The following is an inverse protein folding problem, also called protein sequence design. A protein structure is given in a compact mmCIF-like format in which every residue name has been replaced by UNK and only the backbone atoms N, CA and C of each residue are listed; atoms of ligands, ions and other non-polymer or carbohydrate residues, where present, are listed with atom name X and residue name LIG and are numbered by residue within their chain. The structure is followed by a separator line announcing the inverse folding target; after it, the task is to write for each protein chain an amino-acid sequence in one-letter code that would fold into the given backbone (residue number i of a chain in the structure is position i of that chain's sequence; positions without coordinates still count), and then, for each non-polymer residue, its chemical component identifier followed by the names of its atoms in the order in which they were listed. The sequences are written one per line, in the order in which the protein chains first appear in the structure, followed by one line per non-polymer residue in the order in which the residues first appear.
data_IF_634912632977
#
_entry.id   IF_634912632977
#
_cell.length_a   1.000
_cell.length_b   1.000
_cell.length_c   1.000
_cell.angle_alpha   90.00
_cell.angle_beta   90.00
_cell.angle_gamma   90.00
#
_symmetry.space_group_name_H-M   'P 1'
#
loop_
_entity.id
_entity.type
_entity.pdbx_description
1 polymer ?
#
# COMPACT_ATOMS: atom_id res chain seq x y z
N UNK A 1 1.84 19.00 -14.46
CA UNK A 1 0.50 19.89 -13.92
C UNK A 1 0.41 19.07 -12.40
N UNK A 2 -0.52 19.81 -11.48
CA UNK A 2 -0.41 19.27 -10.36
C UNK A 2 -2.28 18.29 -10.16
N UNK A 3 -1.63 17.77 -8.89
CA UNK A 3 -2.99 16.66 -8.59
C UNK A 3 -3.90 17.39 -8.67
N UNK A 4 -4.39 18.37 -7.52
CA UNK A 4 -5.61 19.50 -7.00
C UNK A 4 -5.71 19.44 -9.08
N UNK A 5 -5.17 20.06 -10.08
CA UNK A 5 -5.20 20.54 -11.35
C UNK A 5 -6.41 19.41 -12.11
N UNK A 6 -5.67 17.87 -12.09
CA UNK A 6 -5.90 16.74 -12.53
C UNK A 6 -7.63 16.58 -12.48
N UNK A 7 -7.14 16.75 -10.62
CA UNK A 7 -8.94 16.26 -9.81
C UNK A 7 -9.94 16.57 -10.50
N UNK A 8 -9.77 18.48 -10.41
CA UNK A 8 -10.37 18.96 -10.96
C UNK A 8 -11.09 18.78 -12.39
N UNK A 9 -10.07 18.27 -13.43
CA UNK A 9 -10.23 18.13 -14.63
C UNK A 9 -11.24 16.72 -14.86
N UNK A 10 -10.89 16.13 -13.96
CA UNK A 10 -12.01 15.12 -14.10
C UNK A 10 -12.87 15.07 -13.14
N UNK A 11 -13.24 16.01 -12.42
CA UNK A 11 -14.00 16.49 -11.33
C UNK A 11 -14.69 15.39 -10.34
N UNK A 12 -13.66 15.18 -9.68
CA UNK A 12 -13.13 14.17 -8.61
C UNK A 12 -12.74 15.00 -7.61
N UNK A 13 -13.14 15.28 -6.25
CA UNK A 13 -12.54 15.53 -5.03
C UNK A 13 -11.97 14.95 -4.37
N UNK A 14 -11.62 13.68 -4.68
CA UNK A 14 -10.27 13.00 -4.47
C UNK A 14 -9.77 12.02 -5.35
N UNK A 15 -8.19 11.35 -5.24
CA UNK A 15 -7.44 10.48 -5.74
C UNK A 15 -8.67 9.30 -6.03
N UNK A 16 -8.56 8.62 -7.32
CA UNK A 16 -9.34 7.50 -7.25
C UNK A 16 -8.85 6.22 -7.01
N UNK A 17 -9.56 5.01 -5.91
CA UNK A 17 -9.17 4.31 -5.45
C UNK A 17 -8.35 2.96 -6.17
N UNK A 18 -8.76 3.00 -7.51
CA UNK A 18 -7.79 2.13 -8.31
C UNK A 18 -7.99 2.53 -9.74
N UNK A 19 -7.57 1.84 -10.53
CA UNK A 19 -6.97 2.12 -12.33
C UNK A 19 -9.08 2.15 -12.82
N UNK A 20 -9.82 0.98 -12.20
CA UNK A 20 -10.93 1.32 -12.74
C UNK A 20 -12.14 2.28 -12.95
N UNK A 21 -11.90 2.42 -11.44
CA UNK A 21 -12.56 3.87 -10.91
C UNK A 21 -12.38 5.13 -12.04
N UNK A 22 -10.77 5.27 -11.81
CA UNK A 22 -10.25 6.41 -12.87
C UNK A 22 -10.72 6.18 -14.51
N UNK A 23 -10.75 4.64 -15.12
CA UNK A 23 -11.08 4.32 -16.15
C UNK A 23 -12.69 4.71 -16.48
N UNK A 24 -13.81 4.59 -15.56
CA UNK A 24 -14.92 4.57 -15.55
C UNK A 24 -15.21 6.44 -15.73
N UNK A 25 -14.59 6.53 -14.96
CA UNK A 25 -15.09 8.14 -14.93
C UNK A 25 -14.58 9.16 -16.27
N UNK A 26 -12.69 8.32 -16.77
CA UNK A 26 -12.70 9.06 -18.03
C UNK A 26 -13.11 8.73 -19.15
N UNK A 27 -14.22 7.46 -19.31
CA UNK A 27 -14.99 6.91 -20.43
C UNK A 27 -16.15 7.63 -20.65
N UNK A 28 -16.87 8.10 -19.19
CA UNK A 28 -17.87 9.19 -19.37
C UNK A 28 -18.15 10.29 -19.93
N UNK A 29 -16.45 11.11 -19.41
CA UNK A 29 -16.33 12.71 -19.72
C UNK A 29 -15.50 12.25 -21.24
N UNK A 30 -14.84 10.71 -21.66
CA UNK A 30 -14.85 10.60 -23.04
C UNK A 30 -15.76 10.99 -24.14
N UNK A 31 -16.67 10.60 -23.71
CA UNK A 31 -18.07 10.26 -24.28
C UNK A 31 -18.90 11.87 -24.55
N UNK A 32 -18.59 12.87 -23.53
CA UNK A 32 -18.70 14.05 -23.15
C UNK A 32 -18.29 15.18 -23.78
N UNK A 33 -16.82 15.08 -23.66
CA UNK A 33 -16.13 15.42 -24.37
C UNK A 33 -15.04 15.70 -25.89
N UNK A 34 -15.57 14.67 -26.47
CA UNK A 34 -15.47 13.95 -28.13
C UNK A 34 -15.12 15.04 -28.67
N UNK A 35 -14.58 15.62 -29.44
CA UNK A 35 -14.69 16.09 -30.70
C UNK A 35 -15.62 16.12 -31.46
N UNK A 36 -16.06 14.98 -32.43
CA UNK A 36 -17.21 14.58 -32.67
C UNK A 36 -18.21 14.50 -32.22
N UNK A 37 -18.54 14.77 -30.99
CA UNK A 37 -20.17 15.11 -30.22
C UNK A 37 -20.00 17.00 -29.50
N UNK A 38 -19.52 17.52 -30.20
CA UNK A 38 -18.79 18.80 -29.80
C UNK A 38 -18.53 19.76 -29.31
N UNK A 39 -17.17 18.45 -28.46
CA UNK A 39 -16.01 19.00 -27.82
C UNK A 39 -14.80 19.47 -28.37
N UNK A 40 -13.99 20.07 -27.48
CA UNK A 40 -12.82 20.85 -27.98
C UNK A 40 -11.31 19.92 -27.98
N UNK A 41 -11.16 19.56 -29.24
CA UNK A 41 -9.84 18.97 -29.25
C UNK A 41 -8.86 18.94 -27.62
N UNK A 42 -8.85 20.31 -27.68
CA UNK A 42 -7.49 20.90 -26.12
C UNK A 42 -8.24 20.18 -25.23
N UNK A 43 -9.60 20.77 -24.96
CA UNK A 43 -10.04 19.94 -23.78
C UNK A 43 -10.17 18.49 -23.21
N UNK A 44 -9.99 17.47 -24.66
CA UNK A 44 -9.78 15.87 -24.76
C UNK A 44 -8.35 15.75 -24.63
N UNK A 45 -7.10 16.75 -25.09
CA UNK A 45 -6.16 16.41 -24.78
C UNK A 45 -5.52 16.90 -23.09
N UNK A 46 -6.32 17.89 -22.80
CA UNK A 46 -6.39 18.09 -21.20
C UNK A 46 -6.56 16.82 -20.28
N UNK A 47 -7.67 16.40 -20.52
CA UNK A 47 -8.36 14.93 -20.31
C UNK A 47 -7.44 14.22 -20.35
N UNK A 48 -7.07 13.63 -21.10
CA UNK A 48 -6.33 12.24 -21.27
C UNK A 48 -4.52 12.89 -20.43
N UNK A 49 -4.03 14.16 -20.22
CA UNK A 49 -2.87 14.51 -19.40
C UNK A 49 -3.31 14.49 -18.19
N UNK A 50 -4.80 14.97 -17.85
CA UNK A 50 -5.22 14.28 -16.15
C UNK A 50 -4.92 13.01 -15.60
N UNK A 51 -5.64 12.23 -16.57
CA UNK A 51 -5.58 10.74 -16.27
C UNK A 51 -4.61 10.06 -16.20
N UNK A 52 -3.55 10.10 -17.60
CA UNK A 52 -2.42 9.52 -17.55
C UNK A 52 -1.69 10.11 -16.16
N UNK A 53 -1.34 11.56 -15.54
CA UNK A 53 -1.36 11.71 -14.33
C UNK A 53 -1.47 11.40 -12.95
N UNK A 54 -2.71 11.03 -12.88
CA UNK A 54 -3.45 10.14 -11.87
C UNK A 54 -3.29 8.61 -12.10
N UNK A 55 -2.97 8.40 -13.21
CA UNK A 55 -2.53 6.78 -13.17
C UNK A 55 -0.76 6.75 -12.54
N UNK A 56 -0.30 7.61 -12.68
CA UNK A 56 1.09 7.71 -12.24
C UNK A 56 0.79 7.70 -10.75
N UNK A 57 0.19 8.59 -10.23
CA UNK A 57 -0.21 8.59 -8.77
C UNK A 57 -0.44 7.40 -8.18
N UNK A 58 -1.33 6.90 -8.46
CA UNK A 58 -1.50 5.74 -8.38
C UNK A 58 -0.79 4.60 -7.68
N UNK A 59 -0.05 4.40 -9.18
CA UNK A 59 1.21 3.42 -9.57
C UNK A 59 2.29 3.81 -8.08
N UNK A 60 2.58 5.18 -7.71
CA UNK A 60 3.52 5.16 -6.85
C UNK A 60 2.68 5.05 -5.81
N UNK A 61 1.72 5.30 -4.99
CA UNK A 61 1.21 4.81 -3.82
C UNK A 61 0.78 3.58 -3.81
N UNK A 62 0.87 2.76 -4.85
CA UNK A 62 0.34 1.37 -4.66
C UNK A 62 1.90 0.39 -4.17
N UNK A 63 3.40 1.15 -4.83
CA UNK A 63 4.55 1.03 -4.80
C UNK A 63 4.66 0.86 -3.40
N UNK A 64 4.46 2.34 -2.98
CA UNK A 64 5.01 2.79 -1.44
C UNK A 64 4.27 1.79 -0.47
N UNK A 65 2.78 1.39 -0.78
CA UNK A 65 1.82 0.71 0.40
C UNK A 65 2.90 -0.98 0.06
N UNK A 66 3.07 -1.35 -1.10
CA UNK A 66 3.65 -2.53 -1.25
C UNK A 66 4.69 -2.59 0.07
N UNK A 67 6.16 -1.37 -0.33
CA UNK A 67 7.30 -1.39 0.82
C UNK A 67 6.91 -0.99 1.77
N UNK A 68 6.16 -0.05 2.70
CA UNK A 68 5.60 -0.75 3.57
C UNK A 68 5.36 -2.01 4.14
N UNK A 69 4.50 -2.46 3.85
CA UNK A 69 3.71 -3.87 4.06
C UNK A 69 5.42 -4.47 4.01
N UNK A 70 5.79 -4.81 3.04
CA UNK A 70 7.08 -5.92 3.14
C UNK A 70 8.26 -4.99 4.04
N UNK A 71 8.65 -3.90 4.43
CA UNK A 71 9.26 -3.37 6.16
C UNK A 71 8.79 -3.84 6.88
N UNK A 72 7.33 -3.92 7.04
CA UNK A 72 6.60 -4.53 8.15
C UNK A 72 6.77 -6.09 8.52
N UNK A 73 6.55 -6.56 7.55
CA UNK A 73 6.61 -7.89 7.61
C UNK A 73 7.95 -8.57 7.89
N UNK A 74 8.92 -7.64 7.65
CA UNK A 74 10.23 -8.23 7.62
C UNK A 74 10.51 -7.85 8.87
N UNK A 75 10.49 -7.08 9.68
CA UNK A 75 9.76 -6.61 11.48
C UNK A 75 9.45 -7.76 12.08
N UNK A 76 8.01 -8.38 11.65
CA UNK A 76 7.68 -9.01 12.12
C UNK A 76 8.30 -10.21 12.39
N UNK A 77 8.69 -10.92 11.40
CA UNK A 77 9.44 -12.03 11.01
C UNK A 77 10.68 -12.17 12.12
N UNK A 78 11.51 -10.47 12.18
CA UNK A 78 12.63 -11.07 12.87
C UNK A 78 12.24 -10.93 14.37
N UNK A 79 10.96 -9.80 14.81
CA UNK A 79 10.08 -10.61 16.29
C UNK A 79 10.11 -11.64 16.27
N UNK A 80 9.74 -12.53 15.46
CA UNK A 80 9.33 -13.90 16.03
C UNK A 80 10.38 -14.62 16.22
N UNK A 81 11.50 -14.29 15.45
CA UNK A 81 12.66 -15.38 15.46
C UNK A 81 13.31 -15.09 16.97
N UNK A 82 13.25 -13.72 17.16
CA UNK A 82 13.77 -13.55 18.70
C UNK A 82 13.03 -13.95 19.58
N UNK A 83 11.90 -13.49 19.56
CA UNK A 83 10.91 -14.33 21.26
C UNK A 83 10.96 -15.61 20.62
N UNK A 84 11.32 -16.53 19.90
CA UNK A 84 11.73 -17.82 20.19
C UNK A 84 12.68 -18.08 20.83
N UNK A 85 13.68 -17.71 20.58
CA UNK A 85 15.05 -17.55 20.49
C UNK A 85 15.20 -17.48 23.09
N UNK A 86 14.27 -16.55 22.55
CA UNK A 86 14.29 -16.26 24.20
C UNK A 86 13.52 -17.00 24.71
N UNK A 87 12.35 -18.18 24.34
CA UNK A 87 11.69 -18.68 24.74
C UNK A 87 12.51 -19.84 25.13
N UNK A 88 13.02 -20.25 23.98
CA UNK A 88 13.95 -21.49 23.81
C UNK A 88 15.21 -21.86 25.29
N UNK A 89 15.54 -20.29 25.37
CA UNK A 89 16.85 -20.06 26.38
C UNK A 89 16.57 -20.08 27.66
N UNK A 90 14.94 -19.46 27.81
CA UNK A 90 14.24 -19.75 29.52
C UNK A 90 14.04 -21.20 29.39
N UNK A 91 13.47 -21.64 28.96
CA UNK A 91 13.09 -23.34 29.12
C UNK A 91 14.44 -24.33 29.01
N UNK A 92 15.44 -23.73 28.88
CA UNK A 92 16.91 -24.44 29.28
C UNK A 92 17.17 -23.83 30.47
N UNK A 93 17.48 -22.69 31.01
CA UNK A 93 17.50 -22.18 32.11
C UNK A 93 16.48 -22.97 33.60
N UNK A 94 15.12 -22.58 32.72
CA UNK A 94 14.45 -23.13 33.78
C UNK A 94 14.43 -25.37 34.10
N UNK A 95 15.14 -25.67 32.94
CA UNK A 95 15.35 -27.11 32.89
C UNK A 95 16.40 -27.52 34.02
N UNK A 96 17.60 -26.37 34.02
CA UNK A 96 18.99 -26.69 34.53
C UNK A 96 18.14 -25.98 36.21
N UNK A 97 17.50 -25.23 36.65
CA UNK A 97 17.34 -25.17 37.50
C UNK A 97 16.27 -25.95 38.34
N UNK A 98 15.21 -26.75 37.47
CA UNK A 98 14.21 -27.48 37.76
C UNK A 98 15.53 -29.34 38.34
N UNK A 99 16.73 -29.17 37.46
CA UNK A 99 17.34 -30.72 37.82
C UNK A 99 18.48 -30.28 39.16
N UNK A 100 18.57 -29.16 39.00
CA UNK A 100 19.37 -28.51 40.58
C UNK A 100 18.67 -28.64 41.68
N UNK A 101 17.29 -28.33 41.53
CA UNK A 101 16.43 -28.45 42.80
C UNK A 101 16.09 -29.45 42.85
N UNK A 102 15.72 -30.74 42.26
CA UNK A 102 15.92 -32.15 42.67
C UNK A 102 16.96 -32.43 43.23
N UNK A 103 18.24 -32.13 42.79
CA UNK A 103 19.48 -32.68 42.95
C UNK A 103 19.30 -32.37 44.88
N UNK A 104 18.52 -30.95 45.32
CA UNK A 104 18.69 -30.74 46.50
C UNK A 104 17.56 -31.18 47.71
N UNK A 105 16.67 -32.21 46.81
CA UNK A 105 15.53 -32.54 47.49
C UNK A 105 15.97 -33.87 47.98
N UNK A 106 16.86 -34.68 46.88
CA UNK A 106 17.09 -35.99 47.02
C UNK A 106 18.52 -36.59 47.76
N UNK A 107 19.35 -35.25 48.01
CA UNK A 107 20.56 -35.09 48.68
C UNK A 107 20.45 -35.20 50.08
#
# INVERSE_FOLDING_TARGET
MKLERALSIIGLDRLPKDEMELNAVYRDLAKKLHPDTGGSEAAFQELGEAVEYLKRALLLLNQRVQTKTRTEDALARKRAILREQMLRRRAEEDRLRNEQAQKWIIG
#
